data_IF_319618726147
#
_entry.id   IF_319618726147
#
_cell.length_a   1.000
_cell.length_b   1.000
_cell.length_c   1.000
_cell.angle_alpha   90.00
_cell.angle_beta   90.00
_cell.angle_gamma   90.00
#
_symmetry.space_group_name_H-M   'P 1'
#
loop_
_entity.id
_entity.type
_entity.pdbx_description
1 polymer ?
#
# COMPACT_ATOMS: atom_id res chain seq x y z
N UNK A 1 3.36 9.45 -5.69
CA UNK A 1 2.46 10.31 -4.72
C UNK A 1 3.54 9.99 -3.25
N UNK A 2 3.99 11.23 -2.78
CA UNK A 2 4.48 10.93 -1.30
C UNK A 2 4.39 9.95 0.13
N UNK A 3 4.67 9.93 1.03
CA UNK A 3 4.87 8.95 2.09
C UNK A 3 3.46 10.36 2.88
N UNK A 4 3.90 11.63 2.58
CA UNK A 4 3.41 12.39 3.65
C UNK A 4 2.12 12.69 3.22
N UNK A 5 1.42 12.64 2.05
CA UNK A 5 0.43 12.80 1.24
C UNK A 5 -0.66 11.81 1.87
N UNK A 6 -0.30 10.23 1.91
CA UNK A 6 -1.11 9.27 2.00
C UNK A 6 -1.19 8.89 3.52
N UNK A 7 -0.26 9.27 4.64
CA UNK A 7 -0.50 8.83 5.78
C UNK A 7 -0.74 10.23 6.72
N UNK A 8 -1.52 9.71 7.93
CA UNK A 8 -1.90 10.96 8.90
C UNK A 8 -3.46 11.30 8.90
N UNK A 9 -3.59 12.75 8.74
CA UNK A 9 -4.62 13.43 8.34
C UNK A 9 -4.77 13.27 6.91
N UNK A 10 -4.07 14.29 6.27
CA UNK A 10 -4.17 14.38 5.10
C UNK A 10 -4.11 12.99 4.69
N UNK A 11 -3.88 11.54 4.55
CA UNK A 11 -4.07 10.36 3.84
C UNK A 11 -5.68 10.36 3.96
N UNK A 12 -6.52 10.96 4.83
CA UNK A 12 -7.94 11.05 4.35
C UNK A 12 -9.15 11.64 3.84
N UNK A 13 -8.16 12.91 4.50
CA UNK A 13 -8.69 14.50 3.55
C UNK A 13 -8.83 14.08 1.55
N UNK A 14 -7.67 13.74 1.27
CA UNK A 14 -7.07 13.20 0.31
C UNK A 14 -7.56 11.95 -0.47
N UNK A 15 -8.49 11.16 0.53
CA UNK A 15 -8.83 9.91 -0.08
C UNK A 15 -8.01 8.64 -0.42
N UNK A 16 -6.89 8.77 -0.07
CA UNK A 16 -5.86 7.81 -0.10
C UNK A 16 -6.27 7.00 1.65
N UNK A 17 -6.46 6.95 2.23
CA UNK A 17 -6.65 5.99 3.66
C UNK A 17 -8.21 6.23 4.02
N UNK A 18 -9.36 5.19 4.40
CA UNK A 18 -9.87 5.69 5.34
C UNK A 18 -10.19 5.41 6.53
N UNK A 19 -8.98 5.41 7.32
CA UNK A 19 -8.36 6.03 8.83
C UNK A 19 -6.95 6.27 8.91
N UNK A 20 -7.18 6.95 10.04
CA UNK A 20 -5.67 7.56 10.35
C UNK A 20 -5.04 6.35 10.33
N UNK A 21 -3.82 6.61 9.28
CA UNK A 21 -2.76 5.77 9.60
C UNK A 21 -1.59 6.58 9.84
N UNK A 22 -0.55 6.30 11.16
CA UNK A 22 0.56 6.95 11.05
C UNK A 22 1.32 6.54 10.24
N UNK A 23 2.48 7.57 9.99
CA UNK A 23 3.40 7.34 8.90
C UNK A 23 4.54 6.13 8.86
N UNK A 24 4.92 5.83 9.73
CA UNK A 24 5.57 4.28 9.60
C UNK A 24 4.71 3.45 9.53
N UNK A 25 3.44 3.39 9.32
CA UNK A 25 2.60 2.37 9.64
C UNK A 25 2.33 2.23 8.01
N UNK A 26 2.16 3.23 7.30
CA UNK A 26 1.92 3.77 5.90
C UNK A 26 3.01 3.27 5.11
N UNK A 27 4.87 3.76 5.40
CA UNK A 27 5.61 3.08 5.20
C UNK A 27 5.97 1.87 4.82
N UNK A 28 5.66 1.09 6.01
CA UNK A 28 5.46 -0.23 5.88
C UNK A 28 4.85 -1.45 5.10
N UNK A 29 3.50 -0.80 5.25
CA UNK A 29 2.60 -1.40 4.27
C UNK A 29 2.96 -0.83 2.53
N UNK A 30 3.19 0.16 2.54
CA UNK A 30 3.91 0.29 1.15
C UNK A 30 5.36 -0.04 0.79
N UNK A 31 5.97 -0.41 1.52
CA UNK A 31 7.18 -0.88 1.22
C UNK A 31 6.80 -2.91 1.33
N UNK A 32 5.61 -3.23 1.45
CA UNK A 32 5.10 -4.61 1.76
C UNK A 32 4.22 -4.68 -0.01
N UNK A 33 3.75 -3.55 -0.60
CA UNK A 33 3.36 -4.06 -1.98
C UNK A 33 4.22 -3.57 -2.55
N UNK A 34 5.85 -2.73 -2.65
CA UNK A 34 6.43 -3.24 -3.04
C UNK A 34 7.27 -4.42 -3.46
N UNK A 35 7.52 -5.53 -2.13
CA UNK A 35 8.00 -6.18 -2.18
C UNK A 35 7.31 -7.61 -2.98
N UNK A 36 6.04 -7.55 -3.31
CA UNK A 36 4.99 -8.29 -3.80
C UNK A 36 4.59 -7.37 -5.26
N UNK A 37 5.31 -6.44 -5.45
CA UNK A 37 5.50 -6.18 -6.59
C UNK A 37 4.39 -5.73 -7.42
N UNK A 38 3.57 -4.60 -6.58
CA UNK A 38 2.26 -3.94 -6.94
C UNK A 38 2.88 -1.95 -7.20
N UNK A 39 4.11 -1.63 -6.54
CA UNK A 39 4.17 -0.86 -6.38
C UNK A 39 5.64 -0.29 -6.35
N UNK A 40 6.10 0.63 -7.35
CA UNK A 40 7.71 1.09 -6.80
C UNK A 40 7.78 2.52 -6.55
N UNK A 41 8.98 2.85 -5.40
CA UNK A 41 9.29 4.31 -4.72
C UNK A 41 10.33 4.51 -5.86
N UNK A 42 10.29 5.45 -6.11
CA UNK A 42 11.04 6.80 -7.12
C UNK A 42 11.17 7.94 -6.08
N UNK A 43 13.11 7.80 -6.10
CA UNK A 43 13.54 9.16 -5.04
C UNK A 43 13.66 10.40 -6.66
N UNK A 44 13.48 11.34 -5.62
CA UNK A 44 14.12 12.73 -6.43
C UNK A 44 15.27 12.64 -6.70
N UNK A 45 16.22 13.53 -7.67
CA UNK A 45 17.18 13.37 -7.84
C UNK A 45 18.42 13.82 -6.83
N UNK A 46 18.04 13.78 -5.67
CA UNK A 46 18.82 14.15 -4.40
C UNK A 46 18.25 12.72 -3.53
N UNK A 47 17.48 12.20 -3.49
CA UNK A 47 17.20 11.13 -2.70
C UNK A 47 16.79 11.42 -1.73
N UNK A 48 16.07 12.73 -1.23
CA UNK A 48 15.45 13.43 -0.22
C UNK A 48 14.27 12.78 -0.35
N UNK A 49 13.48 13.15 -1.30
CA UNK A 49 11.51 12.69 -1.10
C UNK A 49 11.37 12.13 -1.65
N UNK A 50 10.39 10.92 -1.13
CA UNK A 50 10.22 9.58 -2.10
C UNK A 50 8.61 9.77 -2.53
N UNK A 51 8.25 9.29 -3.87
CA UNK A 51 7.59 9.37 -4.49
C UNK A 51 7.05 7.72 -5.02
N UNK A 52 5.76 7.33 -4.82
CA UNK A 52 5.05 5.83 -4.80
C UNK A 52 4.15 5.89 -6.42
N UNK A 53 4.59 4.99 -7.39
CA UNK A 53 3.98 4.72 -8.24
C UNK A 53 3.60 2.92 -8.57
N UNK A 54 2.26 2.84 -8.85
CA UNK A 54 2.00 1.83 -9.76
C UNK A 54 3.15 0.95 -10.83
N UNK A 55 2.86 -0.33 -10.34
CA UNK A 55 3.70 -0.84 -11.61
C UNK A 55 2.94 -1.47 -12.50
N UNK A 56 3.03 -1.90 -13.53
CA UNK A 56 2.20 -2.42 -14.86
C UNK A 56 1.11 -3.46 -14.02
N UNK A 57 1.50 -4.40 -13.15
CA UNK A 57 0.91 -5.40 -12.39
C UNK A 57 -0.28 -4.39 -12.02
N UNK A 58 0.32 -3.98 -10.78
CA UNK A 58 -0.71 -3.25 -9.86
C UNK A 58 -1.74 -2.31 -10.49
N UNK A 59 -1.71 -1.94 -11.64
CA UNK A 59 -2.64 -0.93 -12.67
C UNK A 59 -3.37 -2.60 -13.24
N UNK A 60 -2.97 -3.43 -13.36
CA UNK A 60 -3.93 -3.98 -13.85
C UNK A 60 -4.64 -5.01 -13.13
N UNK A 61 -4.33 -5.03 -11.70
CA UNK A 61 -5.04 -5.48 -10.74
C UNK A 61 -5.96 -4.63 -10.27
N UNK A 62 -5.80 -2.83 -10.25
CA UNK A 62 -6.67 -1.73 -10.03
C UNK A 62 -7.88 -1.98 -10.91
N UNK A 63 -7.30 -2.05 -12.47
CA UNK A 63 -8.47 -2.01 -13.36
C UNK A 63 -9.54 -3.38 -13.19
N UNK A 64 -8.80 -4.41 -12.49
CA UNK A 64 -10.27 -5.71 -12.58
C UNK A 64 -10.97 -5.20 -11.57
N UNK A 65 -10.38 -4.65 -9.87
CA UNK A 65 -10.95 -4.13 -9.25
C UNK A 65 -12.10 -3.34 -9.70
N UNK A 66 -11.61 -1.93 -10.48
CA UNK A 66 -12.45 -0.73 -11.32
C UNK A 66 -13.83 -1.75 -11.91
N UNK A 67 -13.62 -2.67 -12.68
CA UNK A 67 -14.49 -2.95 -13.23
C UNK A 67 -15.55 -3.85 -12.35
N UNK A 68 -15.23 -4.64 -11.65
CA UNK A 68 -16.05 -5.86 -10.52
C UNK A 68 -16.48 -4.64 -9.54
N UNK A 69 -16.13 -3.27 -9.38
CA UNK A 69 -17.10 -2.45 -8.34
C UNK A 69 -16.30 -2.85 -7.00
N UNK A 70 -16.17 -3.37 -6.89
CA UNK A 70 -15.81 -4.23 -5.46
C UNK A 70 -14.07 -5.18 -5.14
N UNK A 71 -13.53 -4.21 -3.81
CA UNK A 71 -12.13 -4.68 -3.33
C UNK A 71 -13.06 -6.34 -2.82
N UNK A 72 -11.93 -7.31 -3.39
CA UNK A 72 -12.80 -8.75 -2.69
C UNK A 72 -12.22 -8.24 -1.01
N UNK A 73 -13.24 -8.87 -0.26
CA UNK A 73 -12.95 -9.03 1.08
C UNK A 73 -12.00 -10.36 1.20
N UNK A 74 -11.18 -9.96 2.28
CA UNK A 74 -10.40 -11.19 2.64
C UNK A 74 -11.16 -12.32 3.30
N UNK A 75 -10.92 -13.66 3.15
CA UNK A 75 -11.75 -14.36 4.03
C UNK A 75 -11.11 -14.47 5.54
N UNK A 76 -11.14 -14.93 6.61
CA UNK A 76 -11.15 -15.16 7.73
C UNK A 76 -9.46 -15.72 7.40
N UNK A 77 -9.34 -16.92 6.93
CA UNK A 77 -8.17 -17.27 6.81
C UNK A 77 -6.69 -16.56 6.41
N UNK A 78 -7.12 -15.33 5.13
CA UNK A 78 -6.34 -14.41 5.07
C UNK A 78 -6.00 -13.67 5.92
N UNK A 79 -6.71 -13.12 6.75
CA UNK A 79 -6.38 -12.29 7.94
C UNK A 79 -5.98 -12.96 8.92
N UNK A 80 -5.69 -13.99 9.26
CA UNK A 80 -4.64 -14.82 9.86
C UNK A 80 -3.62 -14.86 9.71
N UNK A 81 -3.30 -15.02 8.00
CA UNK A 81 -2.26 -15.60 7.42
C UNK A 81 -1.21 -14.16 7.44
N UNK A 82 -2.04 -13.27 7.13
CA UNK A 82 -1.48 -11.65 7.07
C UNK A 82 -1.13 -10.73 8.49
N UNK A 83 -1.97 -11.27 9.52
CA UNK A 83 -1.75 -10.89 10.86
C UNK A 83 -0.10 -11.69 11.33
N UNK A 84 0.04 -13.21 10.87
CA UNK A 84 1.25 -14.21 11.42
C UNK A 84 2.32 -13.40 10.53
N UNK A 85 2.20 -13.46 9.16
CA UNK A 85 3.08 -12.60 8.45
C UNK A 85 3.38 -11.54 8.82
N UNK A 86 2.53 -10.38 9.65
CA UNK A 86 2.82 -9.10 10.13
C UNK A 86 3.70 -9.58 11.66
N UNK A 87 3.43 -9.89 12.24
CA UNK A 87 4.14 -9.94 13.43
C UNK A 87 5.58 -11.32 13.39
N UNK A 88 5.18 -12.05 12.56
CA UNK A 88 6.60 -12.90 12.58
C UNK A 88 7.33 -12.87 11.72
N UNK A 89 7.36 -11.57 10.61
CA UNK A 89 8.12 -11.13 9.58
C UNK A 89 8.54 -12.29 8.62
N UNK A 90 8.07 -13.19 8.68
CA UNK A 90 8.19 -14.10 7.65
C UNK A 90 8.40 -14.06 6.58
N UNK A 91 9.46 -14.69 5.72
CA UNK A 91 9.36 -14.48 3.79
C UNK A 91 8.34 -14.83 3.46
N UNK A 92 7.25 -14.40 2.39
CA UNK A 92 6.89 -14.47 1.64
C UNK A 92 7.63 -15.02 0.84
#
# INVERSE_FOLDING_TARGET
>A
ISLQRIAGKTGIEQGYTQKLLPEQRAESELMWLIKVGLLRREVDGQGITDSFRLTPLGRQLVQVWEKSGCLPTPSWLDRIYNTLNLWLRLPI
#
